data_IF_842990243452
#
_entry.id   IF_842990243452
#
_cell.length_a   1.000
_cell.length_b   1.000
_cell.length_c   1.000
_cell.angle_alpha   90.00
_cell.angle_beta   90.00
_cell.angle_gamma   90.00
#
_symmetry.space_group_name_H-M   'P 1'
#
loop_
_entity.id
_entity.type
_entity.pdbx_description
1 polymer ?
#
# COMPACT_ATOMS: atom_id res chain seq x y z
N UNK A 1 4.73 6.79 -30.63
CA UNK A 1 5.25 5.77 -29.95
C UNK A 1 6.98 6.29 -29.81
N UNK A 2 6.91 6.57 -28.14
CA UNK A 2 8.60 7.02 -28.70
C UNK A 2 9.44 5.76 -27.67
N UNK A 3 10.32 4.73 -28.20
CA UNK A 3 10.91 3.69 -28.15
C UNK A 3 12.17 4.44 -26.95
N UNK A 4 12.45 4.26 -25.72
CA UNK A 4 13.59 4.06 -24.64
C UNK A 4 14.40 2.85 -24.71
N UNK A 5 15.49 2.95 -25.31
CA UNK A 5 16.58 1.97 -24.90
C UNK A 5 16.87 2.29 -23.92
N UNK A 6 17.78 1.46 -22.95
CA UNK A 6 17.78 1.29 -22.05
C UNK A 6 19.34 0.09 -21.66
N UNK A 7 20.50 0.29 -21.55
CA UNK A 7 21.42 -0.63 -21.31
C UNK A 7 21.56 -0.39 -19.66
N UNK A 8 21.89 -1.86 -18.94
CA UNK A 8 22.17 -2.57 -18.15
C UNK A 8 23.64 -2.56 -17.75
N UNK A 9 24.05 -2.09 -16.82
CA UNK A 9 25.49 -3.01 -16.87
C UNK A 9 25.55 -4.29 -16.14
N UNK A 10 26.41 -5.22 -16.93
CA UNK A 10 25.91 -7.01 -16.53
C UNK A 10 26.26 -7.22 -15.37
N UNK A 11 27.05 -6.24 -14.62
CA UNK A 11 27.31 -7.09 -12.91
C UNK A 11 26.08 -6.40 -12.09
N UNK A 12 25.03 -5.52 -12.56
CA UNK A 12 24.21 -5.33 -11.91
C UNK A 12 22.73 -5.72 -12.54
N UNK A 13 22.61 -6.46 -13.85
CA UNK A 13 21.96 -7.14 -14.38
C UNK A 13 20.87 -7.99 -13.23
N UNK A 14 21.33 -9.01 -12.33
CA UNK A 14 20.59 -9.18 -11.24
C UNK A 14 19.89 -8.25 -10.10
N UNK A 15 19.95 -7.27 -10.52
CA UNK A 15 18.90 -6.17 -9.07
C UNK A 15 17.78 -6.08 -10.22
N UNK A 16 17.95 -5.96 -11.76
CA UNK A 16 16.65 -5.47 -12.42
C UNK A 16 15.47 -7.10 -12.33
N UNK A 17 16.30 -8.08 -12.12
CA UNK A 17 15.83 -8.96 -12.04
C UNK A 17 14.92 -9.21 -10.62
N UNK A 18 15.57 -9.09 -9.36
CA UNK A 18 14.90 -8.81 -8.39
C UNK A 18 14.45 -8.33 -8.42
N UNK A 19 14.41 -6.40 -8.71
CA UNK A 19 13.19 -5.70 -9.34
C UNK A 19 12.11 -6.18 -9.86
N UNK A 20 11.91 -7.38 -10.95
CA UNK A 20 10.45 -7.65 -11.40
C UNK A 20 10.68 -9.01 -10.27
N UNK A 21 11.10 -9.65 -9.17
CA UNK A 21 11.16 -10.72 -8.86
C UNK A 21 9.93 -10.00 -7.30
N UNK A 22 10.26 -8.21 -6.91
CA UNK A 22 9.71 -7.87 -5.75
C UNK A 22 8.71 -6.99 -5.80
N UNK A 23 8.33 -6.56 -7.28
CA UNK A 23 7.45 -5.76 -7.58
C UNK A 23 6.41 -6.72 -8.67
N UNK A 24 5.39 -6.62 -8.28
CA UNK A 24 4.51 -7.14 -9.38
C UNK A 24 3.99 -5.91 -10.34
N UNK A 25 3.98 -6.36 -11.52
CA UNK A 25 3.51 -5.11 -12.65
C UNK A 25 2.32 -4.19 -11.90
N UNK A 26 0.95 -4.89 -11.33
CA UNK A 26 0.01 -3.83 -10.45
C UNK A 26 0.84 -3.31 -9.39
N UNK A 27 1.95 -3.33 -8.44
CA UNK A 27 2.78 -2.97 -7.53
C UNK A 27 3.67 -1.54 -8.42
N UNK A 28 3.88 -1.90 -9.16
CA UNK A 28 5.01 -1.09 -9.53
C UNK A 28 4.03 -0.21 -10.45
N UNK A 29 2.88 0.02 -11.00
CA UNK A 29 2.38 0.82 -11.83
C UNK A 29 1.38 1.59 -10.58
N UNK A 30 0.75 0.69 -9.49
CA UNK A 30 0.14 1.99 -8.36
C UNK A 30 1.50 2.84 -7.85
N UNK A 31 3.10 2.00 -8.02
CA UNK A 31 4.08 2.78 -7.36
C UNK A 31 4.87 4.01 -8.03
N UNK A 32 4.35 4.20 -9.54
CA UNK A 32 4.99 4.87 -10.28
C UNK A 32 3.64 6.10 -9.82
N UNK A 33 2.41 5.88 -9.64
CA UNK A 33 1.49 6.72 -10.11
C UNK A 33 1.94 7.74 -8.65
N UNK A 34 2.44 7.36 -7.46
CA UNK A 34 2.61 8.05 -6.21
C UNK A 34 3.19 9.57 -6.59
N UNK A 35 3.14 10.30 -6.37
CA UNK A 35 3.68 11.54 -6.17
C UNK A 35 4.88 11.99 -4.83
N UNK A 36 4.17 11.96 -4.34
CA UNK A 36 4.85 12.19 -2.46
C UNK A 36 5.92 10.96 -2.34
N UNK A 37 7.61 11.66 -2.23
CA UNK A 37 8.20 11.29 -1.85
C UNK A 37 7.89 9.96 -0.48
N UNK A 38 7.25 10.79 0.91
CA UNK A 38 6.75 9.97 1.47
C UNK A 38 5.57 9.08 1.53
N UNK A 39 4.85 9.16 0.05
CA UNK A 39 3.86 8.09 0.21
C UNK A 39 4.19 7.03 -0.54
N UNK A 40 5.31 7.23 -1.16
CA UNK A 40 5.83 6.12 -1.44
C UNK A 40 6.85 5.28 -0.76
N UNK A 41 7.39 5.74 0.30
CA UNK A 41 7.97 4.87 1.34
C UNK A 41 7.15 4.44 2.46
N UNK A 42 5.83 5.82 2.61
CA UNK A 42 4.96 4.22 3.43
C UNK A 42 4.10 3.25 2.21
N UNK A 43 3.69 3.48 1.37
CA UNK A 43 3.45 2.45 0.29
C UNK A 43 4.18 1.00 0.23
N UNK A 44 5.47 1.19 0.19
CA UNK A 44 6.38 0.24 0.59
C UNK A 44 6.24 -0.22 1.69
N UNK A 45 6.08 0.14 3.03
CA UNK A 45 5.66 -0.20 4.48
C UNK A 45 4.68 -0.48 4.61
N UNK A 46 3.13 -0.33 3.67
CA UNK A 46 2.10 -1.43 4.12
C UNK A 46 1.83 -2.18 2.92
N UNK A 47 2.69 -2.55 2.08
CA UNK A 47 2.55 -3.24 1.59
C UNK A 47 3.84 -4.69 2.17
N UNK A 48 4.57 -4.47 2.97
CA UNK A 48 5.10 -5.61 4.00
C UNK A 48 3.47 -5.67 4.87
N UNK A 49 3.41 -4.99 5.24
CA UNK A 49 2.45 -5.26 6.67
C UNK A 49 0.55 -5.48 5.73
N UNK A 50 0.56 -6.09 4.43
CA UNK A 50 -0.63 -6.19 3.50
C UNK A 50 -1.62 -7.70 4.27
N UNK A 51 -0.42 -8.53 5.13
CA UNK A 51 -1.19 -10.03 6.07
C UNK A 51 -2.04 -9.64 6.86
N UNK A 52 -1.30 -8.37 7.80
CA UNK A 52 -2.04 -8.40 8.95
C UNK A 52 -2.84 -6.75 8.72
N UNK A 53 -2.63 -6.16 8.13
CA UNK A 53 -3.66 -4.42 7.89
C UNK A 53 -3.42 -3.74 8.60
N UNK A 54 -2.16 -4.03 9.23
CA UNK A 54 -1.73 -2.85 10.79
C UNK A 54 -0.51 -2.45 10.55
N UNK A 55 0.12 -1.44 10.16
CA UNK A 55 1.72 -0.79 10.75
C UNK A 55 1.20 0.55 11.57
N UNK A 56 2.07 0.05 12.85
CA UNK A 56 2.12 0.88 13.79
C UNK A 56 3.63 1.05 14.18
N UNK A 57 4.24 2.25 14.32
CA UNK A 57 5.42 2.64 14.33
C UNK A 57 5.54 4.49 15.74
N UNK A 58 6.37 4.20 16.15
CA UNK A 58 6.86 5.29 17.17
C UNK A 58 6.97 6.40 16.67
N UNK A 59 7.14 7.78 16.81
CA UNK A 59 6.42 8.92 15.71
C UNK A 59 8.06 9.32 15.38
N UNK A 60 9.32 8.77 16.05
CA UNK A 60 10.42 9.33 15.59
C UNK A 60 11.18 8.01 14.91
N UNK A 61 10.57 7.43 15.00
CA UNK A 61 10.97 5.68 13.77
C UNK A 61 10.34 6.18 12.71
N UNK A 62 8.67 6.66 12.91
CA UNK A 62 8.37 7.04 11.56
C UNK A 62 8.96 8.02 10.37
N UNK A 63 9.25 8.74 11.49
CA UNK A 63 10.35 10.08 11.07
C UNK A 63 11.57 9.79 10.12
N UNK A 64 12.44 9.04 10.69
CA UNK A 64 13.49 8.62 10.35
C UNK A 64 12.98 7.70 9.10
N UNK A 65 12.16 6.68 9.04
CA UNK A 65 11.90 5.64 7.87
C UNK A 65 12.07 6.20 6.51
N UNK A 66 10.80 7.52 6.81
CA UNK A 66 10.18 8.70 5.71
C UNK A 66 11.09 9.26 5.71
N UNK A 67 12.51 10.20 6.20
CA UNK A 67 13.42 10.76 5.97
C UNK A 67 12.49 12.20 6.62
N UNK A 68 11.72 12.35 6.94
CA UNK A 68 11.13 13.71 8.00
C UNK A 68 11.72 14.48 8.45
N UNK A 69 12.03 15.58 8.18
CA UNK A 69 13.00 16.68 8.37
C UNK A 69 12.62 17.31 9.45
N UNK A 70 13.75 17.22 10.97
CA UNK A 70 13.61 17.68 11.90
C UNK A 70 12.78 18.73 12.25
N UNK A 71 13.00 19.94 11.21
CA UNK A 71 12.14 21.01 11.48
C UNK A 71 10.90 21.11 11.18
N UNK A 72 10.40 20.24 10.98
CA UNK A 72 9.03 19.70 10.77
C UNK A 72 8.07 19.42 12.00
N UNK A 73 7.28 20.20 12.80
CA UNK A 73 6.54 20.28 13.72
C UNK A 73 5.32 19.41 13.54
N UNK A 74 4.45 19.40 14.40
CA UNK A 74 3.57 18.41 14.35
C UNK A 74 2.36 19.07 13.13
N UNK A 75 1.97 19.78 13.00
CA UNK A 75 1.20 20.61 12.26
C UNK A 75 2.22 20.79 10.77
N UNK A 76 3.46 20.96 10.53
CA UNK A 76 3.78 20.36 9.47
C UNK A 76 4.05 19.29 8.75
N UNK A 77 4.16 18.25 10.11
CA UNK A 77 4.10 16.44 9.84
C UNK A 77 2.33 16.11 9.30
N UNK A 78 1.48 16.95 9.68
CA UNK A 78 0.15 16.48 9.22
C UNK A 78 -0.12 17.30 7.68
N UNK A 79 0.34 18.15 7.51
CA UNK A 79 0.19 19.41 6.39
C UNK A 79 0.88 18.34 5.16
N UNK A 80 1.98 18.13 5.56
CA UNK A 80 3.05 17.73 4.41
C UNK A 80 3.66 16.26 4.39
N UNK A 81 3.12 16.04 5.08
CA UNK A 81 3.16 14.02 5.27
C UNK A 81 2.03 13.04 5.39
N UNK A 82 1.32 13.63 6.48
CA UNK A 82 0.65 12.44 6.64
C UNK A 82 -0.60 12.96 5.54
N UNK A 83 -1.30 13.92 5.65
CA UNK A 83 -2.15 14.35 4.38
C UNK A 83 -2.26 14.09 2.78
N UNK A 84 -0.96 14.26 2.45
CA UNK A 84 -0.53 13.73 0.98
C UNK A 84 -0.75 11.85 0.88
N UNK A 85 -0.19 11.47 2.29
CA UNK A 85 -0.06 10.09 2.26
C UNK A 85 -1.07 9.34 2.49
N UNK A 86 -2.02 10.09 3.19
CA UNK A 86 -4.00 9.70 3.41
C UNK A 86 -4.42 10.01 1.95
N UNK A 87 -4.85 11.12 1.44
CA UNK A 87 -4.88 10.95 -0.60
C UNK A 87 -4.49 10.45 -1.31
N UNK A 88 -3.35 9.79 -1.20
CA UNK A 88 -2.65 9.30 -2.35
C UNK A 88 -2.29 7.42 -1.75
N UNK A 89 -2.86 7.35 -0.64
CA UNK A 89 -2.75 5.81 -0.81
C UNK A 89 -4.44 5.38 0.19
N UNK A 90 -5.53 6.14 0.35
CA UNK A 90 -6.71 5.40 0.07
C UNK A 90 -6.95 4.99 -1.19
N UNK A 91 -6.87 5.60 -2.60
CA UNK A 91 -7.29 5.03 -3.69
C UNK A 91 -6.64 3.39 -3.60
N UNK A 92 -6.14 3.13 -3.24
CA UNK A 92 -5.02 2.16 -2.90
C UNK A 92 -5.08 0.87 -1.77
N UNK A 93 -5.30 0.83 -0.85
CA UNK A 93 -6.13 0.44 0.04
C UNK A 93 -7.11 0.84 0.83
N UNK A 94 -8.02 -0.48 0.86
CA UNK A 94 -9.73 -0.17 1.05
C UNK A 94 -9.22 0.24 2.99
N UNK A 95 -10.26 1.09 3.26
CA UNK A 95 -10.28 1.30 4.18
C UNK A 95 -9.03 1.94 5.13
N UNK A 96 -8.43 2.77 4.57
CA UNK A 96 -6.85 2.96 4.81
C UNK A 96 -6.96 4.26 5.92
N UNK A 97 -6.81 3.79 7.28
CA UNK A 97 -6.86 4.86 7.83
C UNK A 97 -5.76 5.31 8.22
N UNK A 98 -5.30 6.70 9.27
CA UNK A 98 -4.07 6.96 9.97
C UNK A 98 -4.55 7.64 11.43
N UNK A 99 -3.77 7.47 12.31
CA UNK A 99 -4.13 7.41 13.79
C UNK A 99 -3.09 8.12 14.59
N UNK A 100 -3.39 9.08 15.01
CA UNK A 100 -2.22 9.93 16.48
C UNK A 100 -2.08 8.98 17.69
N UNK A 101 -1.70 7.77 18.25
CA UNK A 101 -1.97 7.74 19.58
C UNK A 101 -0.89 8.61 20.18
N UNK A 102 -1.73 9.30 21.45
CA UNK A 102 -1.10 9.93 22.50
C UNK A 102 -0.85 9.57 23.73
N UNK A 103 0.04 9.96 24.52
CA UNK A 103 0.26 9.55 25.74
C UNK A 103 0.06 10.83 26.37
N UNK A 104 -0.87 10.52 27.84
CA UNK A 104 -1.46 11.78 28.72
C UNK A 104 0.23 11.93 29.35
N UNK A 105 -0.01 13.28 29.37
CA UNK A 105 1.25 14.37 30.16
C UNK A 105 1.18 14.35 31.47
N UNK A 106 2.40 13.91 32.03
CA UNK A 106 2.95 14.07 33.38
C UNK A 106 2.10 14.73 34.15
N UNK A 107 1.29 15.73 34.00
CA UNK A 107 0.78 16.28 34.68
C UNK A 107 -0.38 17.01 34.18
N UNK A 108 -1.49 17.56 34.87
CA UNK A 108 -2.42 18.09 34.67
C UNK A 108 -2.02 19.32 33.89
N UNK A 109 -2.82 19.94 32.94
CA UNK A 109 -2.26 21.29 32.06
C UNK A 109 -1.42 20.69 30.94
N UNK A 110 -0.72 19.68 30.87
CA UNK A 110 0.66 19.51 29.87
C UNK A 110 -0.37 18.55 28.95
N UNK A 111 -0.37 19.45 27.74
CA UNK A 111 -1.21 18.47 26.26
C UNK A 111 -0.44 17.58 25.65
N UNK A 112 -1.92 16.83 25.27
CA UNK A 112 -0.98 15.03 25.30
C UNK A 112 0.03 14.89 24.14
N UNK A 113 1.36 13.99 24.20
CA UNK A 113 2.16 14.61 23.23
C UNK A 113 1.77 13.07 22.40
N UNK A 114 2.02 13.05 21.06
CA UNK A 114 2.21 12.17 20.17
C UNK A 114 3.15 11.56 20.42
N UNK A 115 3.00 9.98 20.44
CA UNK A 115 4.02 8.88 20.33
C UNK A 115 4.30 8.00 19.34
N UNK A 116 3.01 7.65 18.49
CA UNK A 116 3.08 6.59 17.40
C UNK A 116 2.09 6.93 16.56
N UNK A 117 2.71 6.41 15.06
CA UNK A 117 1.73 6.97 14.27
C UNK A 117 0.92 5.07 13.77
N UNK A 118 -0.65 5.26 13.51
CA UNK A 118 -1.07 4.01 13.28
C UNK A 118 -1.72 4.27 11.93
N UNK A 119 -0.96 3.06 10.92
CA UNK A 119 -2.09 3.10 9.90
C UNK A 119 -2.58 1.51 9.70
N UNK A 120 -4.16 1.79 9.52
CA UNK A 120 -4.84 0.57 9.33
C UNK A 120 -5.84 0.79 8.17
N UNK A 121 -5.54 -0.72 7.25
CA UNK A 121 -6.54 -1.46 6.14
C UNK A 121 -7.12 -2.30 5.76
N UNK A 122 -7.56 -2.52 4.90
CA UNK A 122 -7.84 -4.37 4.51
C UNK A 122 -6.68 -4.80 4.02
N UNK A 123 -7.10 -6.26 5.17
CA UNK A 123 -5.85 -7.24 4.45
C UNK A 123 -6.06 -7.45 3.01
N UNK A 124 -5.01 -8.17 2.58
CA UNK A 124 -5.09 -8.98 1.21
C UNK A 124 -5.13 -10.18 1.96
N UNK A 125 -6.39 -10.62 0.55
CA UNK A 125 -7.11 -12.04 0.72
C UNK A 125 -6.12 -13.28 0.29
N UNK A 126 -5.53 -13.92 0.80
CA UNK A 126 -4.90 -15.58 0.82
C UNK A 126 -5.45 -15.96 -0.45
N UNK A 127 -4.33 -15.37 -1.28
CA UNK A 127 -3.75 -15.67 -2.78
C UNK A 127 -3.63 -17.22 -2.86
N UNK A 128 -4.37 -18.01 -3.56
CA UNK A 128 -3.43 -19.28 -3.05
C UNK A 128 -2.15 -19.57 -3.79
N UNK A 129 -1.48 -19.98 -2.46
CA UNK A 129 0.02 -19.97 -3.11
C UNK A 129 0.08 -21.12 -4.22
N UNK A 130 -0.70 -22.16 -3.91
CA UNK A 130 -0.58 -23.28 -4.76
C UNK A 130 -2.43 -23.35 -5.65
N UNK A 131 -1.75 -23.68 -7.22
CA UNK A 131 -3.31 -24.19 -7.92
C UNK A 131 -2.90 -25.71 -8.29
N UNK A 132 -4.53 -26.29 -8.41
CA UNK A 132 -4.27 -27.62 -9.14
C UNK A 132 -4.54 -27.64 -10.69
N UNK A 133 -3.17 -27.30 -11.20
CA UNK A 133 -3.28 -27.91 -12.63
C UNK A 133 -2.83 -29.34 -13.04
N UNK A 134 -4.23 -29.97 -13.67
CA UNK A 134 -4.51 -30.91 -14.41
C UNK A 134 -4.30 -32.23 -12.77
N UNK A 135 -4.64 -31.93 -11.88
CA UNK A 135 -4.71 -32.72 -10.81
C UNK A 135 -3.31 -32.58 -9.91
N UNK A 136 -2.43 -31.67 -9.97
CA UNK A 136 -1.12 -31.54 -9.53
C UNK A 136 -1.38 -30.34 -9.33
N UNK A 137 -0.56 -30.39 -7.67
CA UNK A 137 -0.39 -28.81 -7.18
C UNK A 137 1.08 -28.40 -7.88
N UNK A 138 0.53 -27.08 -8.56
CA UNK A 138 1.61 -26.19 -8.68
C UNK A 138 1.72 -24.91 -7.93
N UNK A 139 2.88 -23.98 -7.80
CA UNK A 139 3.13 -23.19 -7.11
C UNK A 139 3.25 -21.96 -8.13
N UNK A 140 2.31 -20.84 -7.84
CA UNK A 140 2.29 -19.57 -9.13
C UNK A 140 3.62 -18.80 -8.71
N UNK A 141 3.95 -18.63 -10.02
CA UNK A 141 4.55 -17.82 -10.09
C UNK A 141 4.37 -16.07 -9.74
N UNK A 142 5.52 -15.19 -9.65
CA UNK A 142 5.00 -13.82 -9.22
C UNK A 142 3.95 -13.25 -10.31
N UNK A 143 4.17 -13.39 -11.71
CA UNK A 143 2.86 -13.04 -12.91
C UNK A 143 1.85 -13.88 -12.74
N UNK A 144 2.28 -15.20 -12.38
CA UNK A 144 0.84 -16.09 -12.33
C UNK A 144 -0.38 -15.75 -11.22
N UNK A 145 0.45 -15.22 -9.81
CA UNK A 145 -0.82 -14.08 -9.04
C UNK A 145 -1.20 -12.99 -9.38
N UNK A 146 -0.20 -12.25 -10.18
CA UNK A 146 -0.88 -11.35 -10.75
C UNK A 146 -2.16 -10.76 -11.27
N UNK A 147 -2.23 -12.58 -12.64
CA UNK A 147 -3.38 -12.67 -13.31
C UNK A 147 -4.51 -13.15 -12.39
N UNK A 148 -4.24 -13.55 -11.76
CA UNK A 148 -5.03 -14.18 -10.63
C UNK A 148 -5.65 -13.10 -9.78
N UNK A 149 -5.16 -11.88 -8.91
CA UNK A 149 -5.48 -10.70 -8.95
C UNK A 149 -6.14 -10.27 -9.86
N UNK A 150 -6.06 -9.72 -10.86
CA UNK A 150 -6.76 -9.09 -12.48
C UNK A 150 -7.87 -9.95 -12.36
N UNK A 151 -8.25 -11.47 -12.30
CA UNK A 151 -9.35 -11.67 -12.58
C UNK A 151 -10.66 -12.02 -11.57
N UNK A 152 -9.91 -11.65 -10.22
CA UNK A 152 -10.64 -11.74 -8.82
C UNK A 152 -11.33 -9.95 -8.64
N UNK A 153 -10.25 -8.86 -9.47
CA UNK A 153 -11.05 -7.44 -9.79
C UNK A 153 -12.23 -7.01 -10.67
N UNK A 154 -11.53 -8.49 -11.89
CA UNK A 154 -12.94 -8.04 -12.44
C UNK A 154 -14.24 -8.49 -12.78
N UNK A 155 -13.99 -9.70 -11.79
CA UNK A 155 -15.11 -11.01 -11.42
C UNK A 155 -16.34 -9.65 -10.26
N UNK A 156 -15.09 -9.45 -9.08
CA UNK A 156 -16.07 -8.74 -8.12
C UNK A 156 -16.66 -7.24 -8.72
N UNK A 157 -16.02 -6.67 -9.65
CA UNK A 157 -16.16 -5.18 -10.31
C UNK A 157 -17.70 -5.46 -10.97
N UNK A 158 -17.73 -6.91 -11.97
CA UNK A 158 -19.04 -7.38 -12.64
C UNK A 158 -20.25 -7.93 -11.24
N UNK A 159 -19.68 -8.26 -10.02
CA UNK A 159 -21.02 -8.57 -9.60
C UNK A 159 -21.41 -7.47 -8.64
N UNK A 160 -20.44 -6.16 -8.09
CA UNK A 160 -20.99 -5.31 -8.06
C UNK A 160 -21.75 -4.31 -8.88
N UNK A 161 -21.27 -4.85 -10.57
CA UNK A 161 -22.42 -3.58 -11.54
C UNK A 161 -23.60 -4.71 -11.40
N UNK A 162 -23.45 -5.80 -11.12
CA UNK A 162 -24.87 -6.21 -11.39
C UNK A 162 -25.92 -5.79 -9.96
N UNK A 163 -25.13 -5.77 -8.76
CA UNK A 163 -25.89 -5.81 -7.47
C UNK A 163 -26.64 -4.22 -7.80
N UNK A 164 -25.81 -3.05 -8.45
CA UNK A 164 -26.29 -2.24 -8.37
C UNK A 164 -27.26 -1.75 -9.41
N UNK A 165 -27.43 -2.51 -10.75
CA UNK A 165 -28.29 -2.57 -11.54
C UNK A 165 -29.81 -3.13 -10.78
N UNK A 166 -29.58 -4.54 -9.87
CA UNK A 166 -30.71 -5.15 -9.35
C UNK A 166 -31.36 -3.96 -8.23
N UNK A 167 -30.11 -3.45 -7.55
CA UNK A 167 -31.30 -2.41 -6.68
C UNK A 167 -31.69 -1.19 -7.41
N UNK A 168 -31.03 -0.50 -8.54
CA UNK A 168 -32.30 0.04 -9.14
C UNK A 168 -33.18 -0.01 -10.04
N UNK A 169 -32.89 -1.34 -10.09
CA UNK A 169 -34.67 -2.04 -10.78
C UNK A 169 -35.42 -2.52 -9.47
N UNK A 170 -35.11 -2.60 -8.26
CA UNK A 170 -35.76 -2.70 -7.08
C UNK A 170 -36.87 -1.66 -6.44
N UNK A 171 -35.85 -0.68 -6.90
CA UNK A 171 -36.75 0.95 -6.12
C UNK A 171 -38.05 1.63 -7.12
N UNK A 172 -38.38 0.85 -7.82
CA UNK A 172 -39.40 1.58 -8.78
C UNK A 172 -40.48 0.83 -8.65
#
# INVERSE_FOLDING_TARGET
NKTVKIGVNPKFSFILNELTSNFTRFELQEFLNLKSKYTKECYRRLKQYRKSGIWSVEIEEFRRILGVPESYEMKDLTKRVLKPIQEELSPIFNNSQIEKIKKKGAYSGRGNKVTHIVFTFEKDNEIPYTVRVNGNKSKLSSSERDIWKDLEIEENKELNGQLDFINNVTEV
#
